data_IF_924950484000
#
_entry.id   IF_924950484000
#
_cell.length_a   1.000
_cell.length_b   1.000
_cell.length_c   1.000
_cell.angle_alpha   90.00
_cell.angle_beta   90.00
_cell.angle_gamma   90.00
#
_symmetry.space_group_name_H-M   'P 1'
#
loop_
_entity.id
_entity.type
_entity.pdbx_description
1 polymer ?
#
# COMPACT_ATOMS: atom_id res chain seq x y z
N UNK A 1 -18.38 7.99 16.60
CA UNK A 1 -17.73 7.40 16.14
C UNK A 1 -16.30 7.12 15.65
N UNK A 2 -15.38 6.58 16.09
CA UNK A 2 -14.04 7.06 16.02
C UNK A 2 -13.50 7.13 14.58
N UNK A 3 -12.24 7.73 14.63
CA UNK A 3 -11.66 7.81 13.38
C UNK A 3 -10.93 6.76 12.52
N UNK A 4 -11.62 6.08 11.61
CA UNK A 4 -11.05 4.82 11.13
C UNK A 4 -9.40 4.84 10.71
N UNK A 5 -8.94 4.07 10.90
CA UNK A 5 -7.37 3.75 11.16
C UNK A 5 -7.48 2.92 9.57
N UNK A 6 -6.49 3.14 8.54
CA UNK A 6 -6.37 2.85 7.27
C UNK A 6 -4.96 2.42 6.78
N UNK A 7 -5.09 1.16 6.33
CA UNK A 7 -3.52 0.82 5.81
C UNK A 7 -4.01 0.39 4.17
N UNK A 8 -2.80 0.96 3.40
CA UNK A 8 -2.99 0.08 2.25
C UNK A 8 -1.38 -0.63 1.92
N UNK A 9 -1.28 -1.55 0.99
CA UNK A 9 -0.51 -1.99 1.04
C UNK A 9 -0.27 -2.73 -0.27
N UNK A 10 1.18 -2.63 -1.38
CA UNK A 10 1.66 -2.88 -2.80
C UNK A 10 2.86 -3.57 -2.74
N UNK A 11 2.92 -4.41 -3.65
CA UNK A 11 4.35 -4.81 -3.68
C UNK A 11 5.64 -4.19 -4.19
N UNK A 12 4.99 -2.85 -4.79
CA UNK A 12 6.21 -1.91 -5.29
C UNK A 12 7.14 -1.47 -4.45
N UNK A 13 8.54 -1.71 -4.27
CA UNK A 13 9.36 -1.40 -3.17
C UNK A 13 10.15 -0.30 -4.00
N UNK A 14 9.94 0.56 -4.48
CA UNK A 14 10.98 1.35 -4.95
C UNK A 14 11.68 2.12 -4.80
N UNK A 15 12.94 2.07 -3.94
CA UNK A 15 13.64 3.55 -3.57
C UNK A 15 14.65 3.99 -4.59
N UNK A 16 14.88 5.50 -4.28
CA UNK A 16 15.66 6.41 -5.04
C UNK A 16 17.28 5.58 -5.33
N UNK A 17 17.50 5.12 -5.05
CA UNK A 17 18.80 3.52 -5.20
C UNK A 17 18.74 3.15 -6.70
N UNK A 18 17.82 2.99 -7.00
CA UNK A 18 17.66 2.26 -8.51
C UNK A 18 17.74 3.65 -9.37
N UNK A 19 17.61 5.05 -9.08
CA UNK A 19 17.97 5.97 -10.00
C UNK A 19 19.24 5.69 -10.96
N UNK A 20 20.36 5.99 -9.61
CA UNK A 20 21.48 5.85 -10.53
C UNK A 20 21.84 4.47 -11.52
N UNK A 21 20.80 3.42 -12.31
CA UNK A 21 21.50 3.01 -12.72
C UNK A 21 20.91 2.40 -14.44
N UNK A 22 20.02 3.79 -14.61
CA UNK A 22 19.67 3.76 -15.94
C UNK A 22 18.26 4.97 -15.98
N UNK A 23 18.91 5.79 -16.44
CA UNK A 23 18.44 7.77 -15.50
C UNK A 23 17.61 7.67 -16.66
N UNK A 24 17.94 7.10 -18.11
CA UNK A 24 17.51 7.52 -19.21
C UNK A 24 16.02 6.75 -19.90
N UNK A 25 16.16 5.69 -19.09
CA UNK A 25 15.27 4.35 -19.36
C UNK A 25 14.27 4.60 -18.12
N UNK A 26 14.90 5.22 -16.96
CA UNK A 26 13.61 5.30 -15.71
C UNK A 26 12.65 6.53 -16.26
N UNK A 27 13.22 7.47 -17.16
CA UNK A 27 12.87 8.89 -17.58
C UNK A 27 11.55 8.21 -18.11
N UNK A 28 12.04 7.87 -19.74
CA UNK A 28 10.47 7.46 -20.52
C UNK A 28 9.59 6.22 -20.09
N UNK A 29 10.12 5.75 -18.90
CA UNK A 29 8.54 4.76 -18.27
C UNK A 29 7.65 5.66 -16.97
N UNK A 30 8.49 6.79 -16.85
CA UNK A 30 7.37 7.64 -16.11
C UNK A 30 8.18 6.89 -14.38
N UNK A 31 9.20 6.31 -14.01
CA UNK A 31 9.41 5.82 -12.69
C UNK A 31 10.02 7.24 -12.18
N UNK A 32 10.68 8.26 -12.72
CA UNK A 32 11.44 9.09 -11.97
C UNK A 32 10.46 10.20 -11.23
N UNK A 33 8.90 10.26 -12.46
CA UNK A 33 8.00 10.85 -11.58
C UNK A 33 7.45 10.80 -10.91
N UNK A 34 7.36 8.88 -10.44
CA UNK A 34 6.58 8.18 -9.61
C UNK A 34 7.87 8.27 -8.36
N UNK A 35 8.77 8.16 -8.50
CA UNK A 35 10.07 8.54 -7.30
C UNK A 35 9.73 9.63 -6.32
N UNK A 36 10.01 10.69 -7.39
CA UNK A 36 9.86 12.35 -7.41
C UNK A 36 8.27 12.66 -6.67
N UNK A 37 7.23 11.67 -6.89
CA UNK A 37 5.68 11.79 -5.84
C UNK A 37 6.01 11.00 -4.75
N UNK A 38 5.93 10.21 -4.81
CA UNK A 38 6.93 9.40 -3.74
C UNK A 38 7.60 9.89 -2.10
N UNK A 39 8.19 10.57 -2.64
CA UNK A 39 9.29 11.60 -1.87
C UNK A 39 8.51 12.80 -1.40
N UNK A 40 8.04 13.33 -2.09
CA UNK A 40 6.53 14.47 -1.17
C UNK A 40 6.00 14.44 -0.55
N UNK A 41 5.39 12.47 -0.51
CA UNK A 41 4.13 11.87 0.77
C UNK A 41 5.39 11.12 1.73
N UNK A 42 6.45 10.47 1.59
CA UNK A 42 7.17 10.00 2.93
C UNK A 42 8.43 10.08 2.78
N UNK A 43 9.50 9.93 3.45
CA UNK A 43 11.00 9.78 3.23
C UNK A 43 10.74 8.44 2.00
N UNK A 44 10.39 7.40 2.86
CA UNK A 44 10.71 6.07 2.61
C UNK A 44 9.77 5.15 2.54
N UNK A 45 9.46 4.18 1.40
CA UNK A 45 8.41 2.72 2.06
C UNK A 45 9.13 2.32 2.77
N UNK A 46 7.70 1.48 3.19
CA UNK A 46 7.71 1.01 4.50
C UNK A 46 7.30 -0.69 4.60
N UNK A 47 7.69 -1.28 4.91
CA UNK A 47 6.90 -2.91 5.36
C UNK A 47 6.04 -3.15 5.94
N UNK A 48 5.00 -3.60 5.85
CA UNK A 48 3.92 -3.73 6.58
C UNK A 48 3.98 -4.55 7.96
N UNK A 49 5.11 -5.71 7.58
CA UNK A 49 5.85 -6.54 8.30
C UNK A 49 6.86 -5.98 9.80
N UNK A 50 7.08 -4.94 9.41
CA UNK A 50 7.61 -3.68 10.13
C UNK A 50 6.77 -2.96 11.34
N UNK A 51 5.56 -2.66 11.23
CA UNK A 51 4.55 -2.22 11.74
C UNK A 51 3.82 -2.84 13.00
N UNK A 52 3.97 -2.24 13.87
CA UNK A 52 3.72 -2.88 15.62
C UNK A 52 2.25 -2.35 15.79
N UNK A 53 2.06 -1.12 15.02
CA UNK A 53 0.44 -0.83 15.45
C UNK A 53 -0.65 -1.60 15.08
N UNK A 54 -1.72 -1.10 14.95
CA UNK A 54 -3.24 -1.59 15.27
C UNK A 54 -3.47 -0.91 14.02
N UNK A 55 -4.42 -1.28 12.64
CA UNK A 55 -5.30 -0.91 12.00
C UNK A 55 -6.96 -1.02 11.80
N UNK A 56 -7.80 -0.54 11.18
CA UNK A 56 -9.14 -1.41 11.65
C UNK A 56 -9.48 -1.91 10.34
N UNK A 57 -8.89 -1.47 9.40
CA UNK A 57 -9.13 -2.09 7.64
C UNK A 57 -7.68 -1.83 6.77
N UNK A 58 -7.24 -2.89 6.35
CA UNK A 58 -6.20 -3.26 5.47
C UNK A 58 -6.70 -3.44 4.06
N UNK A 59 -6.05 -2.45 3.22
CA UNK A 59 -6.57 -2.66 2.12
C UNK A 59 -5.10 -3.20 1.02
N UNK A 60 -5.14 -4.52 0.14
CA UNK A 60 -4.07 -5.28 -0.73
C UNK A 60 -4.31 -4.91 -2.15
N UNK A 61 -3.72 -4.56 -2.54
CA UNK A 61 -3.50 -4.05 -4.16
C UNK A 61 -3.23 -4.99 -5.14
N UNK A 62 -3.10 -6.09 -4.75
CA UNK A 62 -2.94 -7.47 -5.27
C UNK A 62 -2.87 -8.57 -4.21
N UNK A 63 -3.61 -10.13 -4.89
CA UNK A 63 -4.13 -10.96 -3.78
C UNK A 63 -2.50 -11.84 -3.48
N UNK A 64 -1.91 -11.44 -4.09
CA UNK A 64 -0.70 -12.13 -3.51
C UNK A 64 -0.06 -11.47 -1.88
N UNK A 65 -0.32 -10.23 -2.06
CA UNK A 65 0.01 -9.09 -0.68
C UNK A 65 -1.11 -9.61 0.43
N UNK A 66 -2.06 -9.44 -0.14
CA UNK A 66 -3.11 -10.17 0.93
C UNK A 66 -2.96 -11.02 1.65
N UNK A 67 -1.99 -12.32 0.98
CA UNK A 67 -1.89 -13.38 1.51
C UNK A 67 -0.34 -13.33 2.54
N UNK A 68 0.34 -12.52 1.79
CA UNK A 68 1.49 -11.99 2.85
C UNK A 68 1.19 -11.06 4.39
N UNK A 69 0.03 -10.67 4.41
CA UNK A 69 -0.31 -9.41 5.27
C UNK A 69 -0.95 -10.62 6.24
N UNK A 70 -1.94 -11.91 5.65
CA UNK A 70 -2.86 -12.16 6.25
C UNK A 70 -1.96 -13.55 6.75
N UNK A 71 -0.91 -14.38 6.47
CA UNK A 71 0.39 -14.94 7.18
C UNK A 71 0.95 -14.19 8.12
N UNK A 72 1.47 -12.74 8.04
CA UNK A 72 1.80 -12.09 8.75
C UNK A 72 1.10 -11.73 10.07
N UNK A 73 0.01 -11.30 10.24
CA UNK A 73 -1.12 -10.96 10.99
C UNK A 73 -1.00 -12.33 12.22
N UNK A 74 -1.49 -13.64 11.63
CA UNK A 74 -1.45 -14.56 11.87
C UNK A 74 -0.42 -14.75 12.77
N UNK A 75 0.88 -14.57 12.64
CA UNK A 75 1.80 -14.88 13.50
C UNK A 75 2.47 -13.79 14.56
N UNK A 76 1.60 -12.76 14.65
CA UNK A 76 1.47 -11.67 15.78
C UNK A 76 0.68 -11.85 16.94
N UNK A 77 1.65 -11.54 18.26
CA UNK A 77 0.84 -12.01 19.35
C UNK A 77 -0.39 -10.97 19.42
N UNK A 78 -1.65 -11.43 19.52
CA UNK A 78 -2.97 -10.55 19.84
C UNK A 78 -3.45 -10.79 21.07
N UNK A 79 -4.31 -9.52 20.95
CA UNK A 79 -4.95 -9.71 22.63
C UNK A 79 -6.34 -10.23 22.08
N UNK A 80 -7.45 -10.39 23.23
CA UNK A 80 -8.77 -10.89 22.72
C UNK A 80 -9.26 -9.44 22.10
N UNK A 81 -10.30 -9.46 21.30
CA UNK A 81 -10.63 -8.68 20.49
C UNK A 81 -10.12 -7.71 19.58
N UNK A 82 -9.08 -7.81 19.32
CA UNK A 82 -7.89 -7.64 18.37
C UNK A 82 -8.36 -8.17 16.75
N UNK A 83 -9.31 -7.34 16.47
CA UNK A 83 -9.80 -7.59 15.02
C UNK A 83 -9.44 -6.62 14.02
N UNK A 84 -8.62 -7.32 12.82
CA UNK A 84 -8.76 -5.54 11.31
C UNK A 84 -9.09 -6.87 10.18
N UNK A 85 -10.28 -5.90 9.64
CA UNK A 85 -10.55 -6.08 7.83
C UNK A 85 -9.66 -6.52 7.08
N UNK A 86 -9.57 -7.36 6.44
CA UNK A 86 -8.33 -7.45 5.28
C UNK A 86 -9.10 -7.62 3.53
N UNK A 87 -9.14 -6.64 3.07
CA UNK A 87 -9.58 -6.47 1.67
C UNK A 87 -8.80 -6.40 0.46
N UNK A 88 -8.85 -7.24 -0.23
CA UNK A 88 -8.35 -7.89 -1.50
C UNK A 88 -8.76 -6.58 -2.63
N UNK A 89 -8.35 -6.02 -3.92
CA UNK A 89 -8.15 -4.79 -4.66
C UNK A 89 -7.41 -5.19 -5.84
N UNK A 90 -7.74 -6.49 -6.71
CA UNK A 90 -6.65 -6.60 -7.66
C UNK A 90 -6.26 -5.20 -8.53
N UNK A 91 -5.42 -4.30 -8.31
CA UNK A 91 -4.87 -3.73 -9.39
C UNK A 91 -3.91 -4.23 -10.32
N UNK A 92 -3.88 -3.80 -11.53
CA UNK A 92 -2.63 -3.84 -11.81
C UNK A 92 -1.23 -3.33 -11.71
N UNK A 93 -0.28 -3.96 -11.94
CA UNK A 93 1.09 -2.64 -11.68
C UNK A 93 1.68 -2.01 -13.00
N UNK A 94 0.73 -1.35 -13.57
CA UNK A 94 0.85 -0.07 -14.59
C UNK A 94 0.03 1.25 -13.93
N UNK A 95 0.77 2.40 -14.55
CA UNK A 95 0.23 3.74 -14.13
C UNK A 95 -0.99 4.04 -13.97
N UNK A 96 -1.97 3.26 -15.50
CA UNK A 96 -2.77 4.12 -15.50
C UNK A 96 -3.99 3.54 -14.55
N UNK A 97 -3.89 2.25 -14.23
CA UNK A 97 -4.56 1.38 -13.47
C UNK A 97 -4.26 1.20 -12.11
N UNK A 98 -3.14 1.61 -11.85
CA UNK A 98 -2.66 2.31 -10.57
C UNK A 98 -3.32 3.61 -9.89
N UNK A 99 -3.83 4.53 -11.21
CA UNK A 99 -4.61 5.76 -10.90
C UNK A 99 -5.84 5.72 -10.89
N UNK A 100 -6.66 4.70 -11.42
CA UNK A 100 -7.89 4.45 -11.40
C UNK A 100 -8.23 3.59 -9.93
N UNK A 101 -7.47 2.88 -9.79
CA UNK A 101 -7.27 1.62 -8.08
C UNK A 101 -7.03 2.62 -7.36
N UNK A 102 -5.99 3.45 -7.21
CA UNK A 102 -6.11 4.70 -6.38
C UNK A 102 -7.65 5.83 -5.78
N UNK A 103 -8.19 5.90 -7.02
CA UNK A 103 -9.75 6.96 -7.17
C UNK A 103 -10.70 5.74 -6.07
N UNK A 104 -10.87 3.99 -6.71
CA UNK A 104 -12.00 3.56 -6.20
C UNK A 104 -10.97 3.22 -5.10
N UNK A 105 -10.13 2.82 -4.41
CA UNK A 105 -9.87 3.44 -2.80
C UNK A 105 -10.29 4.02 -1.60
N UNK A 106 -9.89 5.26 -2.53
CA UNK A 106 -10.34 6.38 -1.93
C UNK A 106 -11.84 6.95 -1.72
N UNK A 107 -12.84 6.40 -2.85
CA UNK A 107 -14.42 6.17 -2.75
C UNK A 107 -14.94 5.42 -1.75
N UNK A 108 -14.07 4.06 -1.51
CA UNK A 108 -14.38 3.03 -1.22
C UNK A 108 -14.09 3.31 0.37
N UNK A 109 -13.15 4.43 0.65
CA UNK A 109 -12.71 4.43 2.32
C UNK A 109 -13.53 5.38 2.99
N UNK A 110 -14.43 6.86 2.06
CA UNK A 110 -15.08 7.78 1.74
C UNK A 110 -16.52 6.83 2.21
N UNK A 111 -16.89 6.10 1.95
CA UNK A 111 -18.01 5.21 2.54
C UNK A 111 -18.28 4.17 3.70
N UNK A 112 -16.63 3.77 4.27
CA UNK A 112 -16.69 3.37 5.30
C UNK A 112 -16.70 4.80 6.82
N UNK A 113 -16.63 5.54 6.13
CA UNK A 113 -17.28 7.08 7.01
C UNK A 113 -18.57 7.57 7.41
N UNK A 114 -19.14 6.36 6.76
CA UNK A 114 -21.09 6.51 6.96
C UNK A 114 -21.63 5.78 7.88
#
# INVERSE_FOLDING_TARGET
MGKLRFAVSCSSNMNRSMEAHSFLQYTQNGLLNMLDRNRRIKDMPQKFQHFSGKFDVIICLEERVYDQIVEDLQTRDTNEGDSVHVINIDIQDNHEEATIGALFVYDLCLRFKI
#
